data_IF_302182325814
#
_entry.id   IF_302182325814
#
_cell.length_a   1.000
_cell.length_b   1.000
_cell.length_c   1.000
_cell.angle_alpha   90.00
_cell.angle_beta   90.00
_cell.angle_gamma   90.00
#
_symmetry.space_group_name_H-M   'P 1'
#
loop_
_entity.id
_entity.type
_entity.pdbx_description
1 polymer ?
#
# COMPACT_ATOMS: atom_id res chain seq x y z
N UNK A 1 -14.04 7.31 9.69
CA UNK A 1 -12.73 7.87 10.87
C UNK A 1 -11.94 8.06 9.14
N UNK A 2 -11.79 9.44 9.44
CA UNK A 2 -10.41 9.95 7.98
C UNK A 2 -9.60 9.41 8.26
N UNK A 3 -8.60 9.39 7.38
CA UNK A 3 -7.10 8.68 6.95
C UNK A 3 -6.58 9.43 6.19
N UNK A 4 -4.61 9.29 6.17
CA UNK A 4 -3.99 10.80 5.86
C UNK A 4 -3.16 9.48 4.92
N UNK A 5 -2.58 9.32 3.75
CA UNK A 5 -1.28 9.07 3.25
C UNK A 5 -0.75 10.53 2.57
N UNK A 6 1.32 9.93 2.90
CA UNK A 6 1.75 11.10 2.77
C UNK A 6 2.68 9.97 2.01
N UNK A 7 3.44 10.99 1.16
CA UNK A 7 4.82 10.65 0.62
C UNK A 7 5.43 11.54 -0.43
N UNK A 8 6.32 11.15 -1.42
CA UNK A 8 7.02 12.14 -2.17
C UNK A 8 6.62 11.19 -3.60
N UNK A 9 5.76 10.16 -3.81
CA UNK A 9 5.89 9.38 -5.01
C UNK A 9 5.06 10.54 -6.19
N UNK A 10 4.45 10.30 -7.55
CA UNK A 10 4.14 10.96 -8.44
C UNK A 10 2.47 11.73 -8.12
N UNK A 11 2.81 13.19 -8.77
CA UNK A 11 1.76 14.25 -8.23
C UNK A 11 0.55 13.71 -9.97
N UNK A 12 0.76 13.05 -10.83
CA UNK A 12 0.39 12.43 -11.95
C UNK A 12 0.73 11.28 -12.35
N UNK A 13 0.01 10.54 -13.07
CA UNK A 13 0.43 9.19 -13.46
C UNK A 13 1.74 9.83 -14.91
N UNK A 14 2.25 9.04 -15.00
CA UNK A 14 3.71 8.96 -15.94
C UNK A 14 4.76 10.28 -15.51
N UNK A 15 4.59 10.89 -14.22
CA UNK A 15 5.39 12.26 -14.04
C UNK A 15 6.79 11.83 -13.90
N UNK A 16 7.26 12.70 -14.56
CA UNK A 16 8.73 12.61 -14.75
C UNK A 16 9.90 13.45 -13.93
N UNK A 17 9.22 13.81 -13.14
CA UNK A 17 9.68 14.67 -12.03
C UNK A 17 8.88 14.24 -10.39
N UNK A 18 10.05 13.35 -9.53
CA UNK A 18 9.87 13.33 -8.32
C UNK A 18 9.68 14.41 -7.80
N UNK A 19 8.71 14.52 -6.50
CA UNK A 19 8.66 15.85 -5.46
C UNK A 19 9.14 15.90 -4.46
N UNK A 20 9.80 17.54 -4.60
CA UNK A 20 10.45 17.52 -3.57
C UNK A 20 9.96 18.09 -2.75
N UNK A 21 8.59 18.08 -2.45
CA UNK A 21 8.01 18.43 -0.90
C UNK A 21 6.87 17.55 -0.78
N UNK A 22 7.35 17.26 0.81
CA UNK A 22 6.36 15.86 1.06
C UNK A 22 4.94 16.22 0.86
N UNK A 23 3.71 15.39 0.31
CA UNK A 23 2.61 15.44 -0.06
C UNK A 23 1.84 15.01 1.35
N UNK A 24 0.52 15.06 1.49
CA UNK A 24 -0.26 14.42 2.15
C UNK A 24 -1.72 14.64 1.30
N UNK A 25 -2.43 13.53 2.07
CA UNK A 25 -4.18 13.16 1.30
C UNK A 25 -5.00 13.04 2.58
N UNK A 26 -5.80 13.60 2.82
CA UNK A 26 -7.09 12.82 3.34
C UNK A 26 -7.95 12.22 2.64
N UNK A 27 -8.16 10.63 2.35
CA UNK A 27 -9.36 9.70 2.54
C UNK A 27 -9.96 8.81 3.19
N UNK A 28 -11.13 8.76 2.54
CA UNK A 28 -11.54 7.60 3.60
C UNK A 28 -11.03 6.32 3.09
N UNK A 29 -11.04 5.11 4.33
CA UNK A 29 -11.08 3.77 4.31
C UNK A 29 -12.47 3.76 3.45
N UNK A 30 -12.31 2.21 2.77
CA UNK A 30 -13.54 1.57 2.14
C UNK A 30 -13.48 0.21 2.60
N UNK A 31 -14.84 -0.42 2.75
CA UNK A 31 -15.27 -1.53 2.75
C UNK A 31 -14.36 -3.30 1.90
N UNK A 32 -13.89 -3.80 2.59
CA UNK A 32 -12.87 -4.71 1.89
C UNK A 32 -13.60 -5.61 0.59
N UNK A 33 -14.81 -5.52 0.45
CA UNK A 33 -15.61 -6.09 -0.38
C UNK A 33 -16.36 -5.19 -1.00
N UNK A 34 -16.13 -4.61 -0.62
CA UNK A 34 -17.11 -3.04 -2.03
C UNK A 34 -15.53 -2.74 -2.53
N UNK A 35 -14.25 -2.54 -1.88
CA UNK A 35 -13.47 -2.28 -2.64
C UNK A 35 -12.91 -3.19 -3.77
N UNK A 36 -13.37 -4.78 -3.71
CA UNK A 36 -12.64 -5.72 -4.75
C UNK A 36 -13.94 -5.31 -5.91
N UNK A 37 -15.55 -4.88 -5.16
CA UNK A 37 -16.53 -5.01 -6.64
C UNK A 37 -16.11 -4.00 -7.14
N UNK A 38 -15.36 -2.49 -6.92
CA UNK A 38 -15.08 -1.43 -7.09
C UNK A 38 -13.66 -1.91 -8.71
N UNK A 39 -12.75 -2.58 -8.28
CA UNK A 39 -12.78 -3.37 -9.51
C UNK A 39 -13.08 -4.00 -10.31
N UNK A 40 -14.04 -4.85 -9.92
CA UNK A 40 -15.19 -5.38 -11.41
C UNK A 40 -15.52 -4.72 -12.09
N UNK A 41 -15.99 -3.13 -11.75
CA UNK A 41 -16.81 -2.48 -12.04
C UNK A 41 -16.49 -1.79 -13.23
N UNK A 42 -16.54 -2.26 -14.02
CA UNK A 42 -15.52 -2.21 -15.33
C UNK A 42 -16.44 -0.84 -16.70
N UNK A 43 -16.35 0.36 -16.14
CA UNK A 43 -17.31 1.32 -16.83
C UNK A 43 -16.81 2.51 -17.26
N UNK A 44 -15.36 2.42 -17.05
CA UNK A 44 -14.61 3.82 -17.23
C UNK A 44 -13.25 3.08 -17.86
N UNK A 45 -13.05 1.57 -18.20
CA UNK A 45 -11.69 1.89 -19.37
C UNK A 45 -11.88 2.55 -20.39
N UNK A 46 -11.48 3.43 -20.31
CA UNK A 46 -10.77 3.52 -21.93
C UNK A 46 -9.60 3.36 -22.56
N UNK A 47 -9.12 2.34 -21.62
CA UNK A 47 -7.72 2.01 -22.70
C UNK A 47 -7.83 0.14 -22.74
N UNK A 48 -7.71 0.23 -23.94
CA UNK A 48 -7.87 -1.16 -24.75
C UNK A 48 -6.70 -2.18 -24.34
N UNK A 49 -6.12 -2.36 -23.26
CA UNK A 49 -5.42 -3.05 -22.77
C UNK A 49 -5.78 -3.51 -21.22
N UNK A 50 -6.90 -3.04 -20.35
CA UNK A 50 -6.86 -2.90 -19.17
C UNK A 50 -8.05 -4.55 -19.35
N UNK A 51 -7.20 -5.54 -18.93
CA UNK A 51 -7.64 -7.16 -18.79
C UNK A 51 -9.00 -6.75 -17.92
N UNK A 52 -9.85 -6.92 -18.20
CA UNK A 52 -11.22 -7.32 -17.52
C UNK A 52 -11.34 -8.28 -16.17
N UNK A 53 -11.01 -7.88 -15.43
CA UNK A 53 -11.15 -9.13 -14.43
C UNK A 53 -12.04 -9.87 -14.29
N UNK A 54 -11.94 -11.17 -13.97
CA UNK A 54 -13.22 -12.40 -14.52
C UNK A 54 -13.85 -12.11 -12.79
N UNK A 55 -15.43 -12.08 -12.81
CA UNK A 55 -16.33 -11.48 -11.60
C UNK A 55 -16.32 -12.76 -10.59
N UNK A 56 -15.75 -13.88 -10.59
CA UNK A 56 -14.97 -14.56 -10.02
C UNK A 56 -13.90 -14.41 -9.34
N UNK A 57 -12.82 -13.96 -9.89
CA UNK A 57 -11.55 -13.34 -9.30
C UNK A 57 -11.40 -12.53 -8.14
N UNK A 58 -11.29 -13.09 -7.39
CA UNK A 58 -10.83 -11.93 -5.93
C UNK A 58 -9.31 -10.97 -5.89
N UNK A 59 -9.40 -10.48 -5.88
CA UNK A 59 -8.06 -9.09 -5.85
C UNK A 59 -8.00 -8.74 -4.51
N UNK A 60 -8.70 -8.06 -3.36
CA UNK A 60 -8.52 -7.33 -2.47
C UNK A 60 -8.95 -8.76 -1.45
N UNK A 61 -7.52 -8.63 -0.17
CA UNK A 61 -8.32 -9.58 0.70
C UNK A 61 -8.27 -8.99 1.92
N UNK A 62 -8.34 -9.92 2.83
CA UNK A 62 -8.80 -9.72 4.40
C UNK A 62 -7.67 -9.11 5.39
N UNK A 63 -5.96 -9.31 4.63
CA UNK A 63 -5.02 -8.62 4.99
C UNK A 63 -4.39 -7.13 4.35
N UNK A 64 -5.72 -6.51 3.75
CA UNK A 64 -5.50 -5.19 3.06
C UNK A 64 -6.81 -4.32 3.50
N UNK A 65 -6.25 -3.24 2.88
CA UNK A 65 -7.01 -2.25 3.45
C UNK A 65 -7.19 -1.25 1.92
N UNK A 66 -8.42 -1.06 1.77
CA UNK A 66 -8.82 0.35 0.72
C UNK A 66 -8.76 1.41 1.29
N UNK A 67 -8.29 2.70 0.43
CA UNK A 67 -8.74 3.60 0.98
C UNK A 67 -8.63 4.94 -0.36
N UNK A 68 -9.56 5.83 -0.56
CA UNK A 68 -9.68 6.42 -1.60
C UNK A 68 -11.39 7.10 -1.80
N UNK A 69 -11.42 7.48 -3.15
CA UNK A 69 -12.78 7.82 -3.30
C UNK A 69 -12.92 6.97 -4.76
N UNK A 70 -14.37 6.69 -4.68
CA UNK A 70 -15.56 5.95 -6.21
C UNK A 70 -15.18 6.81 -7.60
N UNK A 71 -14.78 7.98 -7.07
CA UNK A 71 -14.71 8.69 -8.14
C UNK A 71 -12.91 9.60 -8.62
N UNK A 72 -12.31 8.35 -8.00
CA UNK A 72 -11.09 9.25 -8.19
C UNK A 72 -10.33 10.03 -8.00
N UNK A 73 -9.48 10.74 -8.54
CA UNK A 73 -8.82 12.36 -8.87
C UNK A 73 -7.69 12.55 -7.28
N UNK A 74 -7.66 11.99 -6.46
CA UNK A 74 -7.39 11.57 -5.09
C UNK A 74 -6.76 10.14 -4.80
N UNK A 75 -5.38 9.95 -5.04
CA UNK A 75 -4.90 8.58 -4.66
C UNK A 75 -3.12 8.54 -4.34
N UNK A 76 -2.86 7.59 -4.02
CA UNK A 76 -1.14 7.73 -3.87
C UNK A 76 -1.00 7.06 -5.29
N UNK A 77 0.52 7.35 -5.49
CA UNK A 77 0.96 6.83 -6.65
C UNK A 77 2.44 6.42 -6.41
N UNK A 78 2.70 5.99 -8.05
CA UNK A 78 4.14 5.58 -8.30
C UNK A 78 5.33 6.32 -7.39
N UNK A 79 6.25 5.82 -6.32
CA UNK A 79 6.91 6.21 -5.43
C UNK A 79 6.25 6.45 -4.04
N UNK A 80 5.45 6.26 -3.43
CA UNK A 80 4.45 6.43 -2.55
C UNK A 80 4.86 4.84 -1.70
N UNK A 81 5.12 3.83 -2.36
CA UNK A 81 5.16 2.54 -1.70
C UNK A 81 5.76 2.21 -0.52
N UNK A 82 5.14 1.72 0.59
CA UNK A 82 5.84 1.72 1.66
C UNK A 82 5.67 2.88 2.85
N UNK A 83 5.02 3.66 2.14
CA UNK A 83 4.24 5.17 2.59
C UNK A 83 3.20 4.67 3.91
N UNK A 84 3.22 5.46 4.94
CA UNK A 84 2.19 5.26 5.79
C UNK A 84 0.87 5.95 5.20
N UNK A 85 -0.19 5.38 5.62
CA UNK A 85 -2.02 5.42 5.31
C UNK A 85 -1.83 5.36 7.31
N UNK A 86 -1.88 6.77 7.70
CA UNK A 86 -2.56 6.96 9.22
C UNK A 86 -3.65 7.56 9.22
N UNK A 87 -4.19 6.75 10.10
CA UNK A 87 -5.73 7.14 10.63
C UNK A 87 -5.76 7.80 12.09
N UNK A 88 -6.59 9.25 12.16
CA UNK A 88 -6.55 9.73 13.46
C UNK A 88 -7.55 9.45 14.16
N UNK A 89 -7.70 8.87 15.46
CA UNK A 89 -8.04 8.57 16.73
C UNK A 89 -8.18 9.11 17.90
N UNK A 90 -8.66 10.18 17.99
CA UNK A 90 -8.83 11.58 19.26
C UNK A 90 -7.75 12.20 18.96
N UNK A 91 -6.68 12.34 19.51
CA UNK A 91 -5.42 13.19 19.50
C UNK A 91 -4.46 11.77 19.51
N UNK A 92 -4.22 10.73 18.65
CA UNK A 92 -3.35 9.69 18.48
C UNK A 92 -3.64 9.41 16.99
N UNK A 93 -1.88 9.41 16.29
CA UNK A 93 -2.37 8.65 15.18
C UNK A 93 -1.57 7.44 14.96
N UNK A 94 -2.46 6.49 14.43
CA UNK A 94 -2.18 4.93 14.08
C UNK A 94 -2.11 4.67 13.05
N UNK A 95 -0.87 3.68 12.50
CA UNK A 95 -0.88 3.73 11.23
C UNK A 95 -1.35 2.19 10.95
N UNK A 96 -2.66 2.52 10.23
CA UNK A 96 -3.42 1.43 9.65
C UNK A 96 -3.31 0.75 8.13
N UNK A 97 -2.53 1.15 7.43
CA UNK A 97 -1.77 0.58 6.15
C UNK A 97 -0.27 0.85 5.81
N UNK A 98 -0.02 0.08 4.84
CA UNK A 98 1.41 0.47 4.02
C UNK A 98 0.81 0.71 2.42
N UNK A 99 1.46 1.66 2.04
CA UNK A 99 0.99 1.97 0.52
C UNK A 99 1.82 0.86 -0.46
N UNK A 100 0.84 -0.08 -0.99
CA UNK A 100 0.96 -1.20 -1.47
C UNK A 100 0.89 -1.20 -3.21
N UNK A 101 0.01 -0.92 -3.64
CA UNK A 101 -0.56 -0.92 -4.82
C UNK A 101 -1.42 -0.14 -5.25
N UNK A 102 -2.31 0.11 -6.87
CA UNK A 102 -3.10 0.44 -7.43
C UNK A 102 -2.76 0.11 -8.83
N UNK A 103 -4.21 0.43 -9.74
CA UNK A 103 -4.10 0.31 -11.14
C UNK A 103 -4.69 1.70 -11.53
N UNK A 104 -3.52 2.41 -11.98
CA UNK A 104 -3.20 3.79 -12.27
C UNK A 104 -2.98 4.76 -11.19
N UNK A 105 -3.07 6.14 -11.16
CA UNK A 105 -3.25 6.63 -10.03
C UNK A 105 -4.33 7.60 -10.19
N UNK A 106 -5.48 7.09 -9.03
CA UNK A 106 -6.34 9.07 -9.04
C UNK A 106 -7.02 8.12 -10.14
N UNK A 107 -7.67 7.10 -10.80
CA UNK A 107 -8.76 6.49 -11.49
C UNK A 107 -9.92 6.27 -11.01
N UNK A 108 -11.42 6.29 -11.42
CA UNK A 108 -12.73 5.94 -11.22
C UNK A 108 -12.83 4.68 -11.01
N UNK A 109 -13.18 4.34 -9.68
CA UNK A 109 -13.27 3.02 -9.96
C UNK A 109 -12.08 1.69 -9.03
N UNK A 110 -10.98 2.46 -9.22
CA UNK A 110 -9.80 1.62 -8.51
C UNK A 110 -8.87 2.78 -7.82
N UNK A 111 -9.86 2.32 -6.41
CA UNK A 111 -9.18 2.97 -5.29
C UNK A 111 -7.41 2.27 -4.82
N UNK A 112 -6.68 3.33 -4.14
CA UNK A 112 -5.59 2.61 -3.67
C UNK A 112 -5.45 1.29 -2.94
N UNK A 113 -4.77 0.02 -2.93
CA UNK A 113 -4.68 -0.48 -1.93
C UNK A 113 -3.03 -0.68 -1.17
N UNK A 114 -3.50 -0.93 0.62
CA UNK A 114 -2.67 -0.88 1.17
C UNK A 114 -3.05 -1.97 2.21
N UNK A 115 -0.87 -2.66 2.44
CA UNK A 115 -1.01 -3.62 3.30
C UNK A 115 -1.80 -3.26 4.79
N UNK A 116 -2.97 -4.03 5.60
CA UNK A 116 -3.46 -4.02 6.45
C UNK A 116 -2.62 -4.38 7.48
N UNK A 117 -2.39 -3.20 8.67
CA UNK A 117 -1.18 -3.54 9.51
C UNK A 117 -1.43 -4.00 10.18
N UNK A 118 -2.41 -3.77 10.81
CA UNK A 118 -3.54 -4.51 12.02
C UNK A 118 -3.09 -5.93 12.21
N UNK A 119 -3.30 -6.77 11.03
CA UNK A 119 -3.27 -8.73 9.96
C UNK A 119 -1.49 -8.98 10.21
N UNK A 120 -1.05 -7.93 10.40
CA UNK A 120 0.77 -8.58 10.53
C UNK A 120 1.54 -8.05 11.86
N UNK A 121 0.58 -7.66 12.83
CA UNK A 121 1.23 -7.01 14.03
C UNK A 121 1.66 -8.41 14.99
N UNK A 122 1.79 -9.66 14.90
CA UNK A 122 2.23 -10.63 15.11
C UNK A 122 3.52 -10.87 14.53
N UNK A 123 3.85 -10.59 13.68
CA UNK A 123 5.06 -10.68 12.51
C UNK A 123 5.73 -9.59 13.14
N UNK A 124 5.50 -8.57 13.07
CA UNK A 124 6.38 -6.77 13.58
C UNK A 124 6.68 -7.16 15.11
N UNK A 125 5.59 -7.70 15.93
CA UNK A 125 5.87 -8.47 16.96
C UNK A 125 7.39 -9.23 17.62
N UNK A 126 7.36 -10.31 16.58
CA UNK A 126 8.17 -11.05 16.56
C UNK A 126 9.70 -10.76 15.77
N UNK A 127 9.44 -9.65 15.20
CA UNK A 127 10.00 -9.10 14.37
C UNK A 127 11.15 -8.50 15.25
N UNK A 128 10.92 -7.37 16.45
CA UNK A 128 11.26 -6.69 16.69
C UNK A 128 11.81 -7.27 18.26
N UNK A 129 11.02 -7.84 18.26
CA UNK A 129 11.49 -9.17 19.52
C UNK A 129 12.61 -9.92 19.26
N UNK A 130 13.30 -10.54 17.84
CA UNK A 130 14.13 -11.09 17.57
C UNK A 130 14.94 -10.22 17.36
N UNK A 131 14.87 -9.22 16.94
CA UNK A 131 15.98 -8.29 16.49
C UNK A 131 16.65 -7.34 17.95
N UNK A 132 15.45 -7.20 18.61
CA UNK A 132 16.20 -6.52 20.41
C UNK A 132 17.28 -7.24 21.04
N UNK A 133 16.92 -8.52 21.17
CA UNK A 133 18.06 -10.09 21.75
C UNK A 133 19.29 -10.12 20.94
N UNK A 134 19.75 -9.62 19.80
CA UNK A 134 21.18 -9.37 19.15
C UNK A 134 21.98 -8.30 19.72
N UNK A 135 21.99 -7.63 20.92
CA UNK A 135 22.47 -6.40 21.40
C UNK A 135 23.77 -7.35 22.48
N UNK A 136 23.08 -8.33 22.73
CA UNK A 136 23.91 -8.77 24.00
C UNK A 136 25.59 -9.41 23.64
N UNK A 137 26.43 -9.32 22.65
CA UNK A 137 27.66 -9.41 23.09
C UNK A 137 27.89 -11.06 21.97
N UNK A 138 26.57 -11.53 22.21
CA UNK A 138 27.77 -13.51 21.95
C UNK A 138 27.30 -13.49 20.11
N UNK A 139 28.70 -13.73 19.11
CA UNK A 139 28.43 -14.22 17.95
C UNK A 139 27.93 -15.18 18.05
N UNK A 140 26.56 -15.43 17.31
CA UNK A 140 26.04 -16.24 16.65
C UNK A 140 25.79 -16.30 15.17
N UNK A 141 26.70 -17.10 13.85
CA UNK A 141 26.69 -17.29 12.69
C UNK A 141 24.83 -17.82 12.31
N UNK A 142 24.26 -17.10 12.24
CA UNK A 142 23.24 -17.16 10.95
C UNK A 142 22.46 -15.52 10.95
N UNK A 143 23.54 -14.76 10.12
CA UNK A 143 22.85 -13.74 9.56
C UNK A 143 22.53 -13.55 8.28
N UNK A 144 21.00 -13.69 8.40
CA UNK A 144 20.13 -12.68 7.62
C UNK A 144 20.13 -11.72 7.81
N UNK A 145 21.26 -10.35 6.81
CA UNK A 145 20.77 -9.14 7.46
C UNK A 145 19.59 -8.78 7.39
N UNK A 146 19.41 -7.46 8.43
CA UNK A 146 18.27 -6.89 8.39
C UNK A 146 17.82 -6.23 7.20
N UNK A 147 18.94 -5.75 6.54
CA UNK A 147 18.85 -5.29 4.70
C UNK A 147 18.33 -6.50 4.11
N UNK A 148 18.41 -7.70 4.40
CA UNK A 148 17.55 -8.79 3.91
C UNK A 148 16.30 -8.52 4.01
N UNK A 149 16.02 -8.33 4.97
CA UNK A 149 14.23 -8.08 5.32
C UNK A 149 13.57 -6.90 4.72
N UNK A 150 14.03 -6.00 4.80
CA UNK A 150 13.44 -4.99 3.96
C UNK A 150 13.96 -5.19 2.50
N UNK A 151 14.76 -5.62 1.80
CA UNK A 151 14.72 -6.19 0.62
C UNK A 151 13.83 -7.19 0.35
N UNK A 152 13.72 -7.48 1.57
CA UNK A 152 12.55 -9.40 1.60
C UNK A 152 10.86 -8.47 1.16
N UNK A 153 10.87 -7.26 1.71
CA UNK A 153 9.68 -6.72 2.17
C UNK A 153 9.45 -5.85 1.00
N UNK A 154 10.72 -5.02 -0.19
CA UNK A 154 10.91 -4.58 -1.41
C UNK A 154 10.68 -5.65 -2.17
N UNK A 155 11.13 -7.01 -2.12
CA UNK A 155 10.98 -7.64 -3.33
C UNK A 155 9.72 -9.16 -3.66
N UNK A 156 9.26 -9.77 -1.98
CA UNK A 156 8.03 -9.55 -1.91
C UNK A 156 6.42 -8.80 -2.30
N UNK A 157 6.80 -7.81 -1.75
CA UNK A 157 6.33 -6.43 -2.61
C UNK A 157 6.97 -6.22 -3.88
N UNK A 158 7.11 -6.85 -4.71
CA UNK A 158 7.50 -6.53 -6.17
C UNK A 158 6.39 -6.01 -6.31
N UNK A 159 6.21 -4.63 -6.41
CA UNK A 159 5.52 -3.79 -7.29
C UNK A 159 5.35 -4.49 -8.28
N UNK A 160 4.51 -4.92 -9.07
CA UNK A 160 4.48 -6.12 -10.25
C UNK A 160 5.35 -5.16 -12.06
N UNK A 161 6.98 -5.38 -11.60
CA UNK A 161 7.58 -5.70 -12.52
C UNK A 161 6.88 -6.48 -13.93
N UNK A 162 5.66 -5.66 -14.57
CA UNK A 162 5.35 -6.40 -15.34
C UNK A 162 6.43 -6.28 -16.53
N UNK A 163 7.01 -7.22 -16.52
CA UNK A 163 7.82 -7.77 -17.78
C UNK A 163 7.55 -7.61 -18.94
N UNK A 164 7.98 -6.32 -20.01
CA UNK A 164 7.71 -6.74 -21.13
C UNK A 164 8.92 -7.02 -21.72
#
# INVERSE_FOLDING_TARGET
MMCWVTGWGDLYPDASFVTRTLQKLEMPILDVDKCDEMYHNDSSSSDIDTEVLPKDYKLIYDDMICAGYPEGKKDSCQGDSGGPLACKLNDTWLLAGIVSFGVGCSEPNRPGVYTRVTSYMNWIQHTIEKNSVSNDGVPHASGIPVVFVLIFLLSTFHVSAINL
#
